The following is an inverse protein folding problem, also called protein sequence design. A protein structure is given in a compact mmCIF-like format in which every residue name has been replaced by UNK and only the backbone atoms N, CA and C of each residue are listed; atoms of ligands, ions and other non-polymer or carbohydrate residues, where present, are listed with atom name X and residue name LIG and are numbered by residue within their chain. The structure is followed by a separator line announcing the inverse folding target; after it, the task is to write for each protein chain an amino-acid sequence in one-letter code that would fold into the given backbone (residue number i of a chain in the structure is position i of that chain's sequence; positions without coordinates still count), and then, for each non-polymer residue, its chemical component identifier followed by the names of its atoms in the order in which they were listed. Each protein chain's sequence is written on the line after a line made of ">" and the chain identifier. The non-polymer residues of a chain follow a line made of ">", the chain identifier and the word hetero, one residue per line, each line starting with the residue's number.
data_IF_072916480292
#
_entry.id   IF_072916480292
#
_cell.length_a   1.000
_cell.length_b   1.000
_cell.length_c   1.000
_cell.angle_alpha   90.00
_cell.angle_beta   90.00
_cell.angle_gamma   90.00
#
_symmetry.space_group_name_H-M   'P 1'
#
loop_
_entity.id
_entity.type
_entity.pdbx_description
1 polymer ?
#
# COMPACT_ATOMS: atom_id res chain seq x y z
N UNK A 1 8.21 -10.13 17.19
CA UNK A 1 7.84 -10.84 16.46
C UNK A 1 8.26 -10.35 15.00
N UNK A 2 8.55 -11.08 14.20
CA UNK A 2 8.94 -10.16 12.37
C UNK A 2 7.35 -10.31 12.13
N UNK A 3 7.07 -8.82 11.43
CA UNK A 3 5.96 -8.88 11.02
C UNK A 3 5.60 -9.65 9.20
N UNK A 4 4.63 -10.48 9.37
CA UNK A 4 4.48 -11.40 8.25
C UNK A 4 4.04 -10.37 6.87
N UNK A 5 4.42 -9.85 6.32
CA UNK A 5 3.87 -9.45 4.85
C UNK A 5 3.13 -9.89 3.83
N UNK A 6 2.15 -10.80 4.18
CA UNK A 6 1.76 -11.80 3.03
C UNK A 6 0.06 -11.82 3.41
N UNK A 7 -0.55 -12.45 2.81
CA UNK A 7 -1.91 -12.86 3.06
C UNK A 7 -2.56 -12.29 1.89
N UNK A 8 -4.06 -11.94 2.79
CA UNK A 8 -5.35 -11.45 1.76
C UNK A 8 -5.24 -10.09 2.42
N UNK A 9 -5.59 -8.92 2.09
CA UNK A 9 -5.28 -7.09 2.48
C UNK A 9 -6.30 -6.23 1.89
N UNK A 10 -7.76 -6.40 2.32
CA UNK A 10 -8.52 -5.31 1.77
C UNK A 10 -8.00 -4.03 1.42
N UNK A 11 -8.30 -3.57 0.61
CA UNK A 11 -7.48 -1.78 0.07
C UNK A 11 -9.05 -1.28 0.71
N UNK A 12 -8.49 -0.74 2.43
CA UNK A 12 -9.64 -0.19 2.97
C UNK A 12 -10.73 0.65 2.33
N UNK A 13 -11.84 0.98 2.22
CA UNK A 13 -12.47 1.94 1.74
C UNK A 13 -12.56 2.93 2.94
N UNK A 14 -12.42 4.40 2.78
CA UNK A 14 -12.91 6.00 3.31
C UNK A 14 -14.06 5.80 3.22
N UNK A 15 -14.88 5.85 4.63
CA UNK A 15 -16.52 6.31 4.35
C UNK A 15 -16.17 7.63 4.59
N UNK A 16 -17.82 8.49 3.99
CA UNK A 16 -17.75 10.13 3.89
C UNK A 16 -19.25 10.35 4.55
N UNK A 17 -19.78 11.54 4.99
CA UNK A 17 -20.88 11.66 5.31
C UNK A 17 -21.20 12.11 4.01
N UNK A 18 -22.81 12.70 4.52
CA UNK A 18 -23.45 13.69 2.94
C UNK A 18 -22.95 14.85 3.06
N UNK A 19 -22.28 15.31 3.85
CA UNK A 19 -21.40 16.92 3.96
C UNK A 19 -20.13 16.98 3.21
N UNK A 20 -19.43 15.68 2.95
CA UNK A 20 -18.29 15.55 2.58
C UNK A 20 -16.99 15.23 3.82
N UNK A 21 -17.51 15.09 5.17
CA UNK A 21 -16.45 14.86 6.11
C UNK A 21 -16.70 12.93 6.09
N UNK A 22 -15.32 13.04 6.76
CA UNK A 22 -14.86 11.72 6.68
C UNK A 22 -15.66 11.31 7.91
N UNK A 23 -16.95 10.37 7.64
CA UNK A 23 -17.32 9.07 8.55
C UNK A 23 -16.47 8.41 9.75
N UNK A 24 -15.66 8.96 10.94
CA UNK A 24 -15.47 8.31 11.21
C UNK A 24 -15.80 7.47 12.22
N UNK A 25 -17.07 7.03 12.37
CA UNK A 25 -17.64 5.74 13.30
C UNK A 25 -18.16 4.78 11.89
N UNK A 26 -18.16 5.20 11.25
CA UNK A 26 -18.34 4.22 9.77
C UNK A 26 -17.25 3.11 9.59
N UNK A 27 -16.27 3.95 9.12
CA UNK A 27 -14.81 3.79 9.08
C UNK A 27 -14.18 2.45 10.57
N UNK A 28 -14.83 2.68 11.69
CA UNK A 28 -14.48 2.06 12.53
C UNK A 28 -15.22 0.71 12.57
N UNK A 29 -16.38 0.88 12.27
CA UNK A 29 -17.64 -0.21 11.67
C UNK A 29 -16.95 -1.42 10.93
N UNK A 30 -16.06 -0.22 9.47
CA UNK A 30 -15.99 -1.03 8.74
C UNK A 30 -14.54 -1.94 8.70
N UNK A 31 -13.18 -1.09 9.72
CA UNK A 31 -12.32 -2.07 10.31
C UNK A 31 -12.86 -3.24 11.13
N UNK A 32 -13.32 -2.82 11.96
CA UNK A 32 -14.21 -4.20 13.16
C UNK A 32 -15.22 -5.34 12.07
N UNK A 33 -15.65 -5.23 10.96
CA UNK A 33 -16.21 -6.15 9.99
C UNK A 33 -15.12 -6.49 9.56
N UNK A 34 -14.10 -5.91 8.98
CA UNK A 34 -13.23 -6.86 7.96
C UNK A 34 -12.13 -7.87 8.84
N UNK A 35 -11.76 -7.21 9.86
CA UNK A 35 -11.43 -8.00 11.20
C UNK A 35 -12.23 -9.40 11.50
N UNK A 36 -13.34 -9.23 11.47
CA UNK A 36 -14.48 -10.26 11.61
C UNK A 36 -14.34 -11.62 10.80
N UNK A 37 -13.98 -10.73 9.46
CA UNK A 37 -13.64 -11.81 7.88
C UNK A 37 -12.81 -12.64 8.10
N UNK A 38 -11.38 -12.74 8.99
CA UNK A 38 -10.71 -13.22 9.34
C UNK A 38 -9.35 -13.05 8.27
N UNK A 39 -9.58 -11.91 7.48
CA UNK A 39 -8.49 -11.17 6.83
C UNK A 39 -7.01 -11.16 7.48
N UNK A 40 -5.73 -10.98 6.70
CA UNK A 40 -4.62 -11.24 7.39
C UNK A 40 -4.12 -9.83 8.32
N UNK A 41 -4.17 -8.73 7.03
CA UNK A 41 -4.15 -7.36 7.38
C UNK A 41 -5.14 -6.47 6.74
N UNK A 42 -4.96 -5.00 6.28
CA UNK A 42 -5.55 -3.50 5.95
C UNK A 42 -4.16 -2.78 5.27
N UNK A 43 -4.62 -3.01 4.21
CA UNK A 43 -4.25 -1.61 3.55
C UNK A 43 -4.90 -0.39 3.00
N UNK A 44 -4.51 0.47 3.74
CA UNK A 44 -5.10 1.98 4.71
C UNK A 44 -4.82 3.13 3.60
N UNK A 45 -5.30 4.05 2.97
CA UNK A 45 -5.39 4.90 2.05
C UNK A 45 -4.84 4.87 1.06
N UNK A 46 -5.37 3.50 0.21
CA UNK A 46 -4.89 3.62 -0.87
C UNK A 46 -5.47 3.83 -2.06
N UNK A 47 -5.63 3.28 -3.38
CA UNK A 47 -6.65 4.43 -4.65
C UNK A 47 -7.87 4.13 -4.12
N UNK A 48 -8.40 2.77 -3.73
CA UNK A 48 -9.72 2.22 -3.33
C UNK A 48 -10.38 3.35 -2.03
N UNK A 49 -9.68 3.76 -1.17
CA UNK A 49 -10.07 4.78 0.29
C UNK A 49 -9.51 6.00 -0.71
N UNK A 50 -9.43 6.16 -1.84
CA UNK A 50 -9.68 7.44 -2.39
C UNK A 50 -8.56 8.61 -1.74
N UNK A 51 -7.33 7.73 -1.52
CA UNK A 51 -6.23 8.85 -0.69
C UNK A 51 -6.13 10.47 -1.21
N UNK A 52 -6.06 10.46 -3.01
CA UNK A 52 -6.17 11.35 -3.68
C UNK A 52 -6.65 12.42 -3.84
N UNK A 53 -8.17 12.46 -3.43
CA UNK A 53 -8.73 13.69 -3.13
C UNK A 53 -9.09 13.91 -1.10
N UNK A 54 -8.63 12.91 -0.70
CA UNK A 54 -8.21 13.46 1.00
C UNK A 54 -6.86 14.71 1.16
N UNK A 55 -7.41 15.73 2.27
CA UNK A 55 -6.09 16.32 2.59
C UNK A 55 -5.19 15.16 3.47
N UNK A 56 -3.89 15.96 3.63
CA UNK A 56 -3.09 15.35 4.41
C UNK A 56 -3.54 15.16 6.27
N UNK A 57 -4.48 15.75 6.80
CA UNK A 57 -4.85 16.15 8.04
C UNK A 57 -6.23 14.64 7.95
N UNK A 58 -6.74 14.34 6.83
CA UNK A 58 -7.56 13.44 6.84
C UNK A 58 -7.33 11.93 6.70
N UNK A 59 -6.27 12.05 5.58
CA UNK A 59 -5.25 10.77 5.67
C UNK A 59 -4.77 10.78 7.34
N UNK A 60 -4.49 11.30 8.10
CA UNK A 60 -3.64 11.18 9.22
C UNK A 60 -4.72 10.54 10.02
N UNK A 61 -6.03 11.42 10.28
CA UNK A 61 -7.12 10.63 11.16
C UNK A 61 -7.67 9.27 10.81
N UNK A 62 -7.11 9.33 9.33
CA UNK A 62 -7.43 7.75 8.96
C UNK A 62 -6.91 6.66 9.33
N UNK A 63 -5.74 7.00 9.49
CA UNK A 63 -4.30 6.27 10.13
C UNK A 63 -4.64 5.74 11.44
N UNK A 64 -5.25 7.11 11.97
CA UNK A 64 -5.31 7.06 13.76
C UNK A 64 -6.15 6.32 13.67
N UNK A 65 -7.36 6.28 13.33
CA UNK A 65 -8.83 5.38 13.42
C UNK A 65 -8.37 4.15 13.61
N UNK A 66 -7.92 3.60 12.40
CA UNK A 66 -7.75 2.67 11.95
C UNK A 66 -6.69 1.71 12.93
N UNK A 67 -5.42 2.39 13.24
CA UNK A 67 -4.73 1.95 14.44
C UNK A 67 -5.03 1.65 15.85
N UNK A 68 -6.22 2.78 16.15
CA UNK A 68 -6.81 2.53 17.50
C UNK A 68 -7.73 1.10 17.63
N UNK A 69 -8.45 0.79 16.20
CA UNK A 69 -9.24 -0.51 16.06
C UNK A 69 -8.45 -2.06 15.94
N UNK A 70 -7.21 -1.26 15.08
CA UNK A 70 -6.71 -2.80 14.43
C UNK A 70 -5.47 -3.25 14.98
N UNK A 71 -4.86 -2.37 15.58
CA UNK A 71 -2.85 -2.34 16.02
C UNK A 71 -3.10 -3.43 16.77
N UNK A 72 -1.87 -4.68 16.53
CA UNK A 72 -1.67 -5.60 16.93
C UNK A 72 -2.61 -7.00 17.18
N UNK A 73 -3.93 -6.58 16.53
CA UNK A 73 -4.51 -7.51 15.67
C UNK A 73 -4.25 -8.32 14.74
N UNK A 74 -4.19 -7.44 13.30
CA UNK A 74 -3.78 -7.88 12.13
C UNK A 74 -2.50 -6.85 11.82
N UNK A 75 -2.34 -7.14 10.55
CA UNK A 75 -0.75 -6.37 9.95
C UNK A 75 -1.44 -5.02 9.33
N UNK A 76 -1.01 -3.95 10.08
CA UNK A 76 -1.46 -2.66 9.11
C UNK A 76 0.06 -1.95 8.10
N UNK A 77 -0.60 -1.78 6.43
CA UNK A 77 0.02 -1.13 5.94
C UNK A 77 -0.41 0.40 5.20
N UNK A 78 0.00 1.35 5.69
CA UNK A 78 -0.18 2.85 5.68
C UNK A 78 0.44 2.89 4.04
N UNK A 79 -1.05 3.58 3.17
CA UNK A 79 -0.40 4.05 1.76
C UNK A 79 0.04 5.37 2.19
N UNK A 80 0.87 5.88 1.98
CA UNK A 80 1.41 7.21 2.62
C UNK A 80 2.03 7.87 1.22
N UNK A 81 2.15 7.52 0.13
CA UNK A 81 2.22 8.17 -1.33
C UNK A 81 1.56 9.14 -1.78
N UNK A 82 2.12 10.42 -2.04
CA UNK A 82 1.54 11.70 -2.82
C UNK A 82 2.62 12.23 -3.78
N UNK A 83 2.13 13.19 -4.42
CA UNK A 83 2.53 13.44 -5.34
C UNK A 83 4.04 14.32 -5.22
N UNK A 84 4.07 15.05 -3.64
CA UNK A 84 5.14 15.55 -2.81
C UNK A 84 5.82 14.64 -2.17
N UNK A 85 6.94 14.65 -1.94
CA UNK A 85 7.96 14.17 -1.25
C UNK A 85 7.54 15.03 0.40
N UNK A 86 7.25 15.65 0.32
CA UNK A 86 7.29 15.85 1.48
C UNK A 86 5.81 15.41 2.27
N UNK A 87 5.19 15.83 1.63
CA UNK A 87 3.71 14.91 2.26
C UNK A 87 4.16 13.66 2.47
N UNK A 88 4.40 12.82 1.76
CA UNK A 88 4.62 11.48 1.83
C UNK A 88 5.43 10.78 3.38
N UNK A 89 6.49 11.83 3.24
CA UNK A 89 7.35 11.83 4.58
C UNK A 89 6.66 12.50 5.85
N UNK A 90 5.86 13.06 5.58
CA UNK A 90 4.51 13.96 6.94
C UNK A 90 3.65 12.28 7.07
N UNK A 91 2.85 11.76 6.14
CA UNK A 91 2.28 10.60 6.28
C UNK A 91 2.66 9.16 6.48
N UNK A 92 4.63 9.09 6.38
CA UNK A 92 5.01 7.84 6.46
C UNK A 92 5.82 8.20 8.44
N UNK A 93 5.51 9.65 8.70
CA UNK A 93 5.94 9.78 9.98
C UNK A 93 4.60 9.52 10.75
N UNK A 94 3.47 10.07 10.57
CA UNK A 94 2.56 9.45 10.99
C UNK A 94 1.99 8.23 11.00
N UNK A 95 1.98 7.10 10.12
CA UNK A 95 2.16 5.70 10.13
C UNK A 95 2.72 5.01 11.45
N UNK A 96 4.31 5.66 11.25
CA UNK A 96 5.63 5.02 12.50
C UNK A 96 4.88 5.33 13.61
N UNK A 97 4.28 6.86 14.02
CA UNK A 97 3.84 6.92 15.27
C UNK A 97 2.68 6.16 15.56
N UNK A 98 1.85 5.86 14.81
CA UNK A 98 0.08 5.36 15.47
C UNK A 98 0.91 3.73 15.45
N UNK A 99 1.93 3.76 14.96
CA UNK A 99 2.46 1.66 14.73
C UNK A 99 2.08 0.93 13.78
N UNK A 100 1.68 1.27 12.64
CA UNK A 100 1.41 0.53 11.55
C UNK A 100 2.88 -0.51 11.30
N UNK A 101 2.44 -1.62 11.06
CA UNK A 101 3.69 -2.30 10.26
C UNK A 101 4.71 -2.50 8.76
N UNK A 102 4.19 -1.51 8.22
CA UNK A 102 4.67 -1.22 7.06
C UNK A 102 4.29 0.25 6.54
N UNK A 103 4.80 0.88 5.79
CA UNK A 103 4.44 1.85 5.11
C UNK A 103 4.51 1.45 3.40
N UNK A 104 3.42 1.78 2.61
CA UNK A 104 3.30 1.96 1.35
C UNK A 104 3.53 2.81 0.26
N UNK A 105 4.21 3.34 -0.82
CA UNK A 105 3.94 4.25 -1.66
C UNK A 105 3.84 4.14 -3.26
N UNK A 106 2.88 4.63 -3.89
CA UNK A 106 2.86 5.02 -5.33
C UNK A 106 3.91 5.85 -5.69
N UNK A 107 4.45 5.32 -7.04
CA UNK A 107 5.28 6.03 -7.68
C UNK A 107 4.92 8.06 -7.78
N UNK A 108 5.34 8.60 -7.49
CA UNK A 108 5.05 10.03 -7.34
C UNK A 108 4.49 9.88 -9.00
N UNK A 109 3.58 10.85 -9.20
CA UNK A 109 2.62 10.97 -10.84
C UNK A 109 2.15 12.39 -11.18
N UNK A 110 1.77 12.45 -12.01
CA UNK A 110 1.15 14.03 -12.36
C UNK A 110 2.15 14.33 -13.47
N UNK A 111 3.27 14.91 -13.19
CA UNK A 111 4.75 15.08 -13.31
C UNK A 111 5.63 14.17 -14.21
N UNK A 112 6.15 14.57 -15.36
CA UNK A 112 7.39 13.42 -15.64
C UNK A 112 8.04 13.46 -15.07
N UNK A 113 8.23 12.78 -13.76
CA UNK A 113 9.96 12.69 -13.44
C UNK A 113 10.62 11.69 -13.92
N UNK A 114 11.84 12.08 -13.68
CA UNK A 114 12.83 10.77 -13.98
C UNK A 114 12.89 10.06 -13.05
N UNK A 115 13.29 8.97 -13.47
CA UNK A 115 13.74 7.41 -12.45
C UNK A 115 14.16 7.46 -11.40
N UNK A 116 15.40 8.69 -11.36
CA UNK A 116 16.55 9.22 -10.73
C UNK A 116 15.42 9.68 -9.62
N UNK A 117 14.76 10.53 -9.98
CA UNK A 117 13.86 11.34 -8.41
C UNK A 117 12.70 10.10 -8.17
N UNK A 118 12.60 9.27 -8.90
CA UNK A 118 11.63 8.33 -8.54
C UNK A 118 12.22 7.55 -7.18
N UNK A 119 13.50 7.15 -7.78
CA UNK A 119 14.23 6.47 -6.19
C UNK A 119 14.57 7.87 -5.12
N UNK A 120 14.72 8.95 -5.55
CA UNK A 120 15.21 9.47 -4.01
C UNK A 120 13.44 9.99 -3.55
N UNK A 121 12.52 9.77 -4.10
CA UNK A 121 11.38 10.28 -3.45
C UNK A 121 11.08 8.55 -2.72
N UNK A 122 11.35 7.19 -3.10
CA UNK A 122 11.30 6.36 -2.50
C UNK A 122 12.51 6.33 -1.07
N UNK A 123 13.69 6.92 -1.26
CA UNK A 123 15.01 6.75 -0.01
C UNK A 123 14.14 8.14 0.70
N UNK A 124 13.96 9.26 0.78
CA UNK A 124 13.26 9.84 1.32
C UNK A 124 11.95 9.73 2.34
N UNK A 125 11.14 8.63 1.84
CA UNK A 125 10.02 8.45 2.28
C UNK A 125 10.56 7.30 3.43
N UNK A 126 11.39 5.89 2.77
CA UNK A 126 11.72 5.07 3.78
C UNK A 126 12.58 5.74 5.17
N UNK A 127 13.43 6.86 4.67
CA UNK A 127 13.90 7.54 6.04
C UNK A 127 13.25 8.20 6.59
N UNK A 128 11.76 8.88 6.47
CA UNK A 128 10.88 8.96 7.09
C UNK A 128 10.26 8.32 7.76
N UNK A 129 10.01 6.62 7.57
CA UNK A 129 9.04 5.70 7.97
C UNK A 129 10.05 5.01 8.89
N UNK A 130 11.15 5.42 9.50
CA UNK A 130 11.64 5.44 11.29
C UNK A 130 11.54 3.50 11.35
N UNK A 131 12.01 3.03 10.17
CA UNK A 131 12.27 1.55 9.99
C UNK A 131 11.31 0.50 9.76
N UNK A 132 9.90 1.45 9.75
CA UNK A 132 8.95 0.53 9.03
C UNK A 132 9.36 0.18 7.55
N UNK A 133 9.53 -1.18 7.11
CA UNK A 133 9.47 -1.45 5.43
C UNK A 133 8.88 -0.94 4.92
N UNK A 134 8.90 -0.55 3.77
CA UNK A 134 8.23 -0.28 2.36
C UNK A 134 7.99 -1.33 1.45
N UNK A 135 6.44 -0.98 1.07
CA UNK A 135 6.13 -1.63 0.03
C UNK A 135 5.26 -0.66 -1.23
N UNK A 136 6.86 -0.70 -2.42
CA UNK A 136 6.57 -0.45 -3.38
C UNK A 136 5.21 -0.35 -4.19
N UNK A 137 4.71 0.45 -4.19
CA UNK A 137 3.25 0.39 -5.21
C UNK A 137 3.03 0.72 -6.38
N UNK A 138 3.37 -0.38 -7.21
CA UNK A 138 3.23 -0.33 -9.15
C UNK A 138 2.41 0.03 -9.62
N UNK A 139 1.14 0.75 -10.16
CA UNK A 139 0.11 0.79 -10.61
C UNK A 139 0.33 1.80 -11.92
N UNK A 140 0.79 1.00 -12.60
CA UNK A 140 0.78 2.21 -13.96
C UNK A 140 -0.52 2.72 -14.87
N UNK A 141 -1.75 1.86 -14.67
CA UNK A 141 -3.00 2.36 -15.17
C UNK A 141 -3.52 3.44 -14.65
N UNK A 142 -2.98 4.11 -13.32
CA UNK A 142 -3.57 5.53 -12.77
C UNK A 142 -2.56 6.61 -11.93
N UNK A 143 -1.07 5.77 -12.18
CA UNK A 143 0.07 7.15 -11.98
C UNK A 143 0.24 7.41 -13.46
N UNK A 144 -0.11 6.74 -14.22
CA UNK A 144 0.96 6.70 -15.39
C UNK A 144 2.49 6.61 -15.70
N UNK A 145 2.31 5.88 -14.73
CA UNK A 145 4.39 5.76 -14.61
C UNK A 145 4.61 4.07 -14.74
N UNK A 146 4.82 3.68 -15.74
CA UNK A 146 5.17 3.04 -16.80
C UNK A 146 7.26 2.23 -16.68
N UNK A 147 6.94 1.42 -15.10
CA UNK A 147 8.29 0.63 -15.08
C UNK A 147 8.39 -0.46 -15.75
N UNK A 148 9.91 -0.05 -16.26
CA UNK A 148 10.48 -1.24 -16.59
C UNK A 148 10.94 -2.70 -15.67
N UNK A 149 11.35 -4.03 -15.89
CA UNK A 149 11.91 -4.51 -15.13
C UNK A 149 12.81 -4.39 -14.01
N UNK A 150 14.18 -3.93 -14.99
CA UNK A 150 15.66 -3.09 -14.51
C UNK A 150 14.58 -1.68 -13.51
N UNK A 151 14.20 -0.92 -13.97
CA UNK A 151 12.93 -0.16 -13.06
C UNK A 151 12.65 -0.78 -12.05
N UNK A 152 12.31 -1.98 -11.68
CA UNK A 152 11.43 -2.42 -10.72
C UNK A 152 12.79 -2.80 -9.92
N UNK A 153 13.11 -3.63 -10.36
CA UNK A 153 14.54 -4.60 -9.75
C UNK A 153 15.27 -3.19 -9.21
N UNK A 154 15.48 -2.15 -9.83
CA UNK A 154 16.25 -1.06 -8.90
C UNK A 154 15.75 -0.92 -7.31
N UNK A 155 14.37 -0.52 -7.43
CA UNK A 155 13.61 0.15 -6.56
C UNK A 155 13.59 -0.95 -5.66
N UNK A 156 12.82 -2.16 -5.59
CA UNK A 156 12.89 -3.33 -4.40
C UNK A 156 13.83 -3.76 -4.21
N UNK A 157 15.37 -3.09 -4.49
CA UNK A 157 16.61 -3.34 -3.81
C UNK A 157 16.75 -2.09 -3.05
N UNK A 158 16.07 -1.06 -2.91
CA UNK A 158 16.59 0.06 -2.04
C UNK A 158 16.33 -0.83 -0.89
N UNK A 159 16.92 -0.31 0.15
CA UNK A 159 17.26 -0.79 1.56
C UNK A 159 16.58 -0.22 2.16
N UNK A 160 15.41 -1.09 2.78
CA UNK A 160 14.01 -0.71 3.87
C UNK A 160 13.08 -1.19 2.50
N UNK A 161 13.40 -1.39 1.40
CA UNK A 161 12.15 -2.18 0.76
C UNK A 161 11.87 -3.56 1.18
N UNK A 162 10.58 -4.07 1.56
CA UNK A 162 10.09 -5.46 1.96
C UNK A 162 9.13 -5.78 1.41
N UNK A 163 8.69 -5.18 0.47
CA UNK A 163 7.47 -6.23 -0.81
C UNK A 163 7.12 -4.93 -1.86
N UNK A 164 6.73 -5.77 -2.59
CA UNK A 164 5.89 -4.88 -3.98
C UNK A 164 4.24 -5.46 -4.25
N UNK A 165 3.69 -3.57 -4.38
CA UNK A 165 2.11 -4.54 -4.64
C UNK A 165 2.17 -4.20 -6.10
N UNK A 166 2.04 -4.84 -6.80
CA UNK A 166 1.86 -4.64 -8.73
C UNK A 166 0.59 -4.89 -9.14
N UNK A 167 0.29 -4.04 -9.43
CA UNK A 167 -1.17 -4.05 -9.59
C UNK A 167 -1.22 -3.09 -11.16
N UNK A 168 -1.18 -4.68 -11.76
CA UNK A 168 -1.13 -4.67 -13.68
C UNK A 168 -1.45 -5.99 -14.20
N UNK A 169 -1.96 -5.86 -15.21
CA UNK A 169 -2.65 -7.06 -15.76
C UNK A 169 -1.39 -7.96 -16.86
N UNK A 170 -0.07 -7.46 -16.48
CA UNK A 170 1.26 -7.98 -16.91
C UNK A 170 1.62 -9.35 -16.13
N UNK A 171 1.24 -10.23 -15.96
CA UNK A 171 1.69 -11.57 -15.07
C UNK A 171 3.29 -11.92 -15.89
N UNK A 172 3.44 -11.96 -17.03
CA UNK A 172 4.55 -12.62 -17.50
C UNK A 172 5.71 -11.35 -16.49
N UNK A 173 5.33 -10.28 -16.27
CA UNK A 173 5.79 -9.24 -15.62
C UNK A 173 6.09 -9.57 -14.19
N UNK A 174 5.37 -10.06 -13.91
CA UNK A 174 5.07 -10.52 -11.97
C UNK A 174 5.73 -11.87 -11.60
N UNK A 175 5.82 -12.60 -12.74
CA UNK A 175 6.95 -13.78 -12.88
C UNK A 175 8.52 -13.62 -13.13
N UNK A 176 8.68 -12.53 -13.95
CA UNK A 176 10.08 -12.37 -14.14
C UNK A 176 10.29 -11.45 -12.70
N UNK A 177 9.60 -10.69 -12.32
CA UNK A 177 9.82 -10.09 -10.58
C UNK A 177 10.06 -11.48 -10.25
N UNK A 178 9.50 -11.79 -9.86
CA UNK A 178 9.89 -13.13 -8.42
C UNK A 178 11.07 -13.90 -8.54
N UNK A 179 11.42 -13.96 -9.85
CA UNK A 179 12.19 -14.95 -10.54
C UNK A 179 13.15 -14.40 -10.01
N UNK A 180 13.70 -12.94 -10.37
CA UNK A 180 14.41 -12.02 -10.21
C UNK A 180 14.69 -11.67 -8.65
N UNK A 181 13.81 -11.60 -7.79
CA UNK A 181 13.69 -11.60 -6.69
C UNK A 181 13.17 -12.46 -5.62
N UNK A 182 13.53 -13.56 -5.64
CA UNK A 182 12.31 -14.59 -4.82
C UNK A 182 12.49 -14.63 -3.22
N UNK A 183 13.11 -14.10 -3.11
CA UNK A 183 12.75 -13.38 -1.20
C UNK A 183 11.70 -12.38 -1.52
N UNK A 184 11.21 -11.16 -2.39
CA UNK A 184 10.46 -10.19 -2.13
C UNK A 184 9.20 -10.41 -1.95
N UNK A 185 8.68 -10.39 -1.07
CA UNK A 185 6.91 -10.22 -0.71
C UNK A 185 6.42 -9.76 -2.11
N UNK A 186 5.71 -10.33 -2.89
CA UNK A 186 4.88 -9.88 -4.19
C UNK A 186 3.19 -10.16 -3.71
N UNK A 187 2.99 -8.95 -3.73
CA UNK A 187 0.89 -8.71 -3.84
C UNK A 187 0.70 -8.04 -5.39
N UNK A 188 -0.36 -9.50 -5.55
CA UNK A 188 -1.25 -9.53 -6.83
C UNK A 188 -2.13 -7.93 -6.22
N UNK A 189 -2.16 -7.13 -7.20
CA UNK A 189 -2.97 -5.81 -6.80
C UNK A 189 -4.66 -5.77 -7.37
N UNK A 190 -5.08 -6.92 -8.42
CA UNK A 190 -5.45 -6.94 -9.17
C UNK A 190 -6.58 -8.15 -8.80
N UNK A 191 -7.64 -7.75 -7.60
CA UNK A 191 -8.39 -9.41 -6.82
C UNK A 191 -8.78 -10.13 -7.99
N UNK A 192 -9.47 -9.44 -9.28
CA UNK A 192 -9.95 -10.39 -10.21
C UNK A 192 -8.91 -11.41 -10.69
N UNK A 193 -7.81 -11.06 -11.15
CA UNK A 193 -7.06 -12.17 -11.80
C UNK A 193 -6.41 -12.64 -10.31
N UNK A 194 -6.45 -12.71 -9.30
CA UNK A 194 -5.65 -12.98 -8.03
C UNK A 194 -5.28 -14.59 -7.79
N UNK A 195 -6.18 -15.47 -8.68
CA UNK A 195 -5.57 -16.71 -8.64
C UNK A 195 -4.61 -17.05 -9.57
N UNK A 196 -4.65 -16.51 -10.55
CA UNK A 196 -3.47 -15.88 -11.84
C UNK A 196 -2.31 -15.81 -10.73
N UNK A 197 -2.40 -14.94 -10.32
CA UNK A 197 -1.18 -13.90 -9.80
C UNK A 197 -0.46 -14.72 -8.78
N UNK A 198 -1.56 -15.46 -7.98
CA UNK A 198 -0.52 -16.78 -6.98
C UNK A 198 0.27 -17.46 -7.69
N UNK A 199 -0.49 -17.74 -9.05
CA UNK A 199 0.63 -18.82 -10.10
C UNK A 199 1.81 -18.14 -10.93
N UNK A 200 1.85 -16.56 -11.01
CA UNK A 200 2.91 -15.82 -11.27
C UNK A 200 3.82 -15.82 -9.93
N UNK A 201 3.63 -16.30 -8.57
CA UNK A 201 4.91 -15.96 -7.83
C UNK A 201 4.02 -14.71 -6.65
N UNK A 202 2.72 -14.51 -6.55
CA UNK A 202 2.54 -13.56 -4.97
C UNK A 202 2.38 -14.21 -4.21
N UNK A 203 2.70 -13.66 -3.24
CA UNK A 203 2.43 -14.03 -1.96
C UNK A 203 0.91 -14.13 -0.91
N UNK A 204 0.54 -13.23 -1.74
CA UNK A 204 -0.98 -12.66 -1.30
C UNK A 204 -1.31 -11.28 -2.56
N UNK A 205 -2.43 -11.29 -2.13
CA UNK A 205 -3.02 -9.94 -2.78
C UNK A 205 -3.58 -8.75 -1.49
N UNK A 206 -3.47 -7.45 -2.20
CA UNK A 206 -4.52 -5.93 -1.77
C UNK A 206 -5.34 -5.35 -2.62
N UNK A 207 -6.54 -6.05 -2.58
CA UNK A 207 -7.80 -5.54 -3.71
C UNK A 207 -8.64 -4.96 -3.21
N UNK A 208 -9.57 -4.39 -3.72
CA UNK A 208 -10.90 -3.69 -3.33
C UNK A 208 -12.18 -5.00 -2.85
N UNK A 209 -12.11 -5.71 -3.24
CA UNK A 209 -13.43 -6.50 -3.40
C UNK A 209 -13.00 -7.33 -2.28
N UNK A 210 -11.79 -7.50 -1.41
CA UNK A 210 -11.64 -8.02 -0.58
C UNK A 210 -12.20 -7.23 1.35
N UNK A 211 -12.63 -6.31 1.09
CA UNK A 211 -13.51 -5.39 2.04
C UNK A 211 -15.15 -5.91 1.94
N UNK A 212 -15.41 -7.30 1.29
CA UNK A 212 -16.13 -7.77 1.68
C UNK A 212 -16.64 -9.34 1.19
N UNK A 213 -15.96 -9.66 0.23
CA UNK A 213 -14.82 -10.76 0.09
C UNK A 213 -13.76 -11.52 0.10
N UNK A 214 -13.43 -11.22 1.49
CA UNK A 214 -11.76 -11.51 2.56
C UNK A 214 -12.15 -12.78 2.82
#
# INVERSE_FOLDING_TARGET
>A
MSVQLKGVMPALLTPFDASENLDTESLRRLVRFNISQGIDGLYVGGSTGEAFVQSIAEREEVLEIVAEEAKGKITLIAHVGTVSTRETQQLAKAASRYGFDAVSAVTPFYYPFSFAEHCDHYRAAIEAADGLPMVVYNIPALSGVKLTLEQISTLVTLPGVGALKQTSGDLFQMEQIHRAHPELVLYNGYDEIFASGLLAGANGGIGSTYNIMG
#
